data_IF_125863898211
#
_entry.id   IF_125863898211
#
_cell.length_a   1.000
_cell.length_b   1.000
_cell.length_c   1.000
_cell.angle_alpha   90.00
_cell.angle_beta   90.00
_cell.angle_gamma   90.00
#
_symmetry.space_group_name_H-M   'P 1'
#
loop_
_entity.id
_entity.type
_entity.pdbx_description
1 polymer ?
#
# COMPACT_ATOMS: atom_id res chain seq x y z
N UNK A 1 -22.95 -40.82 14.16
CA UNK A 1 -23.72 -40.31 14.41
C UNK A 1 -24.06 -39.74 13.05
N UNK A 2 -25.23 -40.48 12.25
CA UNK A 2 -26.05 -40.66 11.45
C UNK A 2 -26.75 -39.55 10.63
N UNK A 3 -25.87 -38.52 10.31
CA UNK A 3 -26.84 -37.21 9.78
C UNK A 3 -28.28 -37.78 8.62
N UNK A 4 -29.11 -37.41 8.95
CA UNK A 4 -30.52 -37.26 8.02
C UNK A 4 -29.80 -36.00 6.70
N UNK A 5 -29.64 -36.53 5.81
CA UNK A 5 -29.72 -35.22 4.74
C UNK A 5 -30.85 -34.90 3.89
N UNK A 6 -30.43 -33.72 3.15
CA UNK A 6 -32.21 -32.73 2.67
C UNK A 6 -32.38 -33.60 1.36
N UNK A 7 -31.63 -34.38 0.87
CA UNK A 7 -31.93 -35.35 -0.58
C UNK A 7 -32.79 -36.66 0.29
N UNK A 8 -32.38 -36.74 1.42
CA UNK A 8 -32.67 -38.24 2.22
C UNK A 8 -34.35 -37.99 2.28
N UNK A 9 -34.69 -36.59 2.75
CA UNK A 9 -36.15 -35.81 3.12
C UNK A 9 -36.39 -35.54 2.25
N UNK A 10 -35.92 -35.16 0.81
CA UNK A 10 -36.88 -34.57 -0.17
C UNK A 10 -37.25 -35.99 -0.86
N UNK A 11 -36.47 -37.44 -0.98
CA UNK A 11 -37.19 -39.04 -1.45
C UNK A 11 -38.16 -39.30 -0.52
N UNK A 12 -37.72 -38.79 0.97
CA UNK A 12 -39.21 -39.34 1.57
C UNK A 12 -40.40 -38.65 1.87
N UNK A 13 -40.16 -36.92 1.25
CA UNK A 13 -41.16 -36.71 0.74
C UNK A 13 -42.22 -36.86 -0.75
N UNK A 14 -41.09 -37.74 -1.45
CA UNK A 14 -41.83 -37.82 -2.72
C UNK A 14 -42.55 -39.75 -2.70
N UNK A 15 -42.14 -40.37 -1.37
CA UNK A 15 -42.71 -41.73 -1.22
C UNK A 15 -41.33 -42.53 -2.11
N UNK A 16 -40.40 -42.21 -2.58
CA UNK A 16 -39.19 -42.81 -3.21
C UNK A 16 -38.07 -43.01 -2.62
N UNK A 17 -38.34 -43.47 -1.36
CA UNK A 17 -37.72 -43.74 -0.24
C UNK A 17 -37.85 -45.41 0.20
N UNK A 18 -36.65 -46.34 0.30
CA UNK A 18 -36.34 -47.74 0.69
C UNK A 18 -36.85 -47.73 2.22
N UNK A 19 -37.45 -48.92 2.51
CA UNK A 19 -37.95 -49.59 3.80
C UNK A 19 -37.02 -48.89 4.90
N UNK A 20 -35.40 -49.39 4.45
CA UNK A 20 -34.07 -48.75 5.37
C UNK A 20 -34.25 -47.68 5.98
N UNK A 21 -34.31 -46.64 4.87
CA UNK A 21 -34.53 -45.01 4.71
C UNK A 21 -35.37 -44.45 5.46
N UNK A 22 -36.58 -45.07 4.87
CA UNK A 22 -38.06 -44.79 5.69
C UNK A 22 -37.66 -44.79 7.59
N UNK A 23 -37.16 -45.83 7.88
CA UNK A 23 -36.95 -46.46 9.45
C UNK A 23 -35.75 -45.34 9.83
N UNK A 24 -34.88 -44.72 9.50
CA UNK A 24 -34.55 -43.98 9.51
C UNK A 24 -34.42 -42.03 9.51
N UNK A 25 -35.37 -41.51 8.92
CA UNK A 25 -36.36 -40.57 8.89
C UNK A 25 -37.39 -40.74 10.36
N UNK A 26 -37.83 -42.13 10.41
CA UNK A 26 -38.40 -42.00 11.21
C UNK A 26 -38.16 -41.68 12.45
N UNK A 27 -36.64 -43.07 12.99
CA UNK A 27 -36.30 -43.18 14.05
C UNK A 27 -35.69 -41.76 14.39
N UNK A 28 -35.21 -40.88 13.49
CA UNK A 28 -34.80 -39.32 13.57
C UNK A 28 -35.84 -38.02 14.30
N UNK A 29 -36.79 -38.23 13.29
CA UNK A 29 -38.40 -37.63 13.56
C UNK A 29 -38.80 -38.22 15.21
N UNK A 30 -38.42 -39.27 15.77
CA UNK A 30 -38.78 -39.95 16.91
C UNK A 30 -37.72 -38.88 18.08
N UNK A 31 -36.85 -38.26 17.57
CA UNK A 31 -35.70 -38.10 18.80
C UNK A 31 -36.01 -36.65 19.44
N UNK A 32 -34.99 -36.14 20.36
CA UNK A 32 -35.15 -35.63 21.63
C UNK A 32 -36.23 -34.38 21.47
N UNK A 33 -36.86 -33.31 22.17
CA UNK A 33 -37.72 -32.74 21.66
C UNK A 33 -37.47 -31.01 21.39
N UNK A 34 -36.09 -30.71 21.26
CA UNK A 34 -35.42 -29.75 20.25
C UNK A 34 -35.50 -30.09 18.78
N UNK A 35 -35.68 -31.26 18.50
CA UNK A 35 -35.80 -31.68 17.36
C UNK A 35 -37.80 -31.99 16.82
N UNK A 36 -38.66 -31.75 18.16
CA UNK A 36 -39.94 -31.88 18.12
C UNK A 36 -40.48 -30.91 17.52
N UNK A 37 -39.59 -29.96 17.06
CA UNK A 37 -40.50 -28.67 16.50
C UNK A 37 -40.54 -29.60 14.84
N UNK A 38 -39.31 -29.54 14.45
CA UNK A 38 -39.78 -30.27 12.97
C UNK A 38 -40.35 -31.25 12.64
N UNK A 39 -40.34 -32.48 13.60
CA UNK A 39 -40.94 -33.82 13.86
C UNK A 39 -42.87 -33.59 13.70
N UNK A 40 -43.17 -32.60 14.45
CA UNK A 40 -44.75 -32.02 14.23
C UNK A 40 -45.00 -31.28 13.08
N UNK A 41 -44.01 -30.66 12.44
CA UNK A 41 -44.58 -29.94 11.57
C UNK A 41 -44.09 -31.02 9.84
N UNK A 42 -43.13 -32.27 10.22
CA UNK A 42 -43.50 -32.77 9.45
C UNK A 42 -44.62 -33.74 9.28
N UNK A 43 -44.79 -34.27 10.44
CA UNK A 43 -46.14 -35.25 10.96
C UNK A 43 -47.38 -34.43 10.34
N UNK A 44 -47.42 -32.89 10.63
CA UNK A 44 -48.40 -31.97 9.86
C UNK A 44 -48.43 -32.59 8.40
N UNK A 45 -47.41 -32.14 7.65
CA UNK A 45 -47.02 -32.45 6.34
C UNK A 45 -47.39 -33.95 5.74
N UNK A 46 -47.37 -34.55 6.52
CA UNK A 46 -47.39 -36.15 6.17
C UNK A 46 -48.91 -36.56 6.08
N UNK A 47 -50.24 -35.79 6.64
CA UNK A 47 -51.54 -36.24 7.36
C UNK A 47 -51.85 -36.01 6.08
N UNK A 48 -52.73 -36.96 5.10
CA UNK A 48 -53.42 -37.15 4.22
C UNK A 48 -54.48 -36.07 4.47
N UNK A 49 -55.22 -36.27 5.39
CA UNK A 49 -56.26 -34.66 5.53
C UNK A 49 -56.05 -33.45 5.40
N UNK A 50 -54.29 -33.22 5.28
CA UNK A 50 -53.90 -31.78 5.17
C UNK A 50 -54.80 -31.08 4.05
N UNK A 51 -55.24 -30.04 4.06
CA UNK A 51 -55.44 -29.52 3.15
C UNK A 51 -54.64 -28.34 1.98
N UNK A 52 -54.18 -28.95 1.07
CA UNK A 52 -53.54 -28.28 -0.21
C UNK A 52 -52.50 -29.42 -0.85
N UNK A 53 -51.98 -29.12 -2.28
CA UNK A 53 -51.19 -29.39 -2.45
C UNK A 53 -49.82 -29.99 -2.45
N UNK A 54 -48.99 -31.16 -2.05
CA UNK A 54 -48.18 -31.60 -1.28
C UNK A 54 -46.59 -30.69 -1.22
N UNK A 55 -46.21 -29.80 -2.71
CA UNK A 55 -45.58 -28.84 -2.56
C UNK A 55 -46.11 -27.37 -1.58
N UNK A 56 -47.95 -27.47 -1.79
CA UNK A 56 -47.78 -26.26 -0.83
C UNK A 56 -47.64 -26.41 0.83
N UNK A 57 -47.59 -27.40 0.95
CA UNK A 57 -47.47 -28.28 2.42
C UNK A 57 -45.46 -28.02 2.56
N UNK A 58 -44.81 -27.95 1.53
CA UNK A 58 -43.74 -28.02 1.77
C UNK A 58 -43.04 -26.34 1.80
N UNK A 59 -43.62 -25.60 0.83
CA UNK A 59 -43.40 -24.09 0.91
C UNK A 59 -44.41 -23.49 2.21
N UNK A 60 -44.58 -24.32 3.11
CA UNK A 60 -45.51 -23.46 4.44
C UNK A 60 -44.70 -24.18 5.93
N UNK A 61 -43.49 -25.20 4.99
CA UNK A 61 -42.76 -25.80 6.25
C UNK A 61 -41.13 -25.15 5.77
N UNK A 62 -41.08 -25.58 4.81
CA UNK A 62 -39.67 -24.73 4.50
C UNK A 62 -39.82 -23.19 5.24
N UNK A 63 -41.04 -22.33 5.04
CA UNK A 63 -40.77 -21.09 5.54
C UNK A 63 -40.95 -20.84 6.63
N UNK A 64 -41.04 -21.35 7.50
CA UNK A 64 -41.16 -21.75 9.27
C UNK A 64 -40.06 -21.94 9.87
N UNK A 65 -39.50 -23.25 9.01
CA UNK A 65 -37.98 -23.79 9.72
C UNK A 65 -36.67 -22.95 9.01
N UNK A 66 -36.91 -22.33 7.78
CA UNK A 66 -36.25 -20.80 7.53
C UNK A 66 -36.30 -19.23 8.81
N UNK A 67 -37.76 -19.13 8.64
CA UNK A 67 -38.03 -18.68 10.05
C UNK A 67 -37.27 -18.52 11.76
N UNK A 68 -37.12 -19.97 11.72
CA UNK A 68 -36.54 -20.34 12.84
C UNK A 68 -34.94 -20.61 12.69
N UNK A 69 -34.32 -20.53 12.09
CA UNK A 69 -33.19 -20.61 11.38
C UNK A 69 -32.63 -18.92 10.90
N UNK A 70 -33.45 -18.20 11.70
CA UNK A 70 -32.96 -16.95 11.91
C UNK A 70 -32.16 -16.62 13.17
N UNK A 71 -31.13 -17.54 13.53
CA UNK A 71 -30.23 -17.40 14.61
C UNK A 71 -28.73 -17.15 13.90
N UNK A 72 -28.21 -15.81 13.89
CA UNK A 72 -28.54 -15.03 14.97
C UNK A 72 -27.56 -13.81 14.28
N UNK A 73 -28.98 -12.85 14.38
CA UNK A 73 -27.85 -11.12 13.71
C UNK A 73 -27.40 -10.18 14.96
N UNK A 74 -27.39 -11.17 16.44
CA UNK A 74 -27.41 -10.90 17.52
C UNK A 74 -25.80 -10.63 17.91
N UNK A 75 -24.35 -10.79 16.92
CA UNK A 75 -23.38 -10.47 17.12
C UNK A 75 -22.84 -9.56 15.74
N UNK A 76 -23.77 -8.84 14.82
CA UNK A 76 -23.19 -8.24 13.84
C UNK A 76 -22.94 -7.14 14.05
N UNK A 77 -23.59 -6.39 15.53
CA UNK A 77 -23.39 -4.49 15.64
C UNK A 77 -22.13 -4.75 16.74
N UNK A 78 -21.80 -5.45 17.05
CA UNK A 78 -20.34 -5.37 18.25
C UNK A 78 -19.50 -5.55 17.29
N UNK A 79 -19.21 -6.54 16.40
CA UNK A 79 -17.77 -6.66 15.67
C UNK A 79 -17.93 -5.24 14.83
N UNK A 80 -18.22 -4.97 14.17
CA UNK A 80 -19.11 -3.87 12.99
C UNK A 80 -18.24 -2.45 14.11
N UNK A 81 -18.90 -2.01 15.53
CA UNK A 81 -18.16 -1.57 16.29
C UNK A 81 -16.64 -1.49 16.83
N UNK A 82 -16.45 -2.42 16.69
CA UNK A 82 -14.79 -3.21 17.05
C UNK A 82 -14.46 -3.14 16.29
N UNK A 83 -14.63 -3.00 15.18
CA UNK A 83 -13.59 -3.32 13.21
C UNK A 83 -13.64 -1.71 12.87
N UNK A 84 -14.85 -0.55 13.70
CA UNK A 84 -14.72 1.12 13.04
C UNK A 84 -13.76 1.78 13.83
N UNK A 85 -13.61 0.51 15.63
CA UNK A 85 -13.03 1.32 16.60
C UNK A 85 -11.63 1.16 15.99
N UNK A 86 -10.99 -0.09 15.41
CA UNK A 86 -9.57 -0.57 15.04
C UNK A 86 -9.60 0.33 14.16
N UNK A 87 -9.95 0.19 12.98
CA UNK A 87 -9.93 1.31 11.65
C UNK A 87 -9.32 2.91 11.66
N UNK A 88 -10.22 3.22 13.13
CA UNK A 88 -9.61 4.57 13.11
C UNK A 88 -8.16 4.56 14.44
N UNK A 89 -7.92 4.02 14.84
CA UNK A 89 -6.92 3.67 15.85
C UNK A 89 -5.71 3.45 14.34
N UNK A 90 -5.71 2.77 13.23
CA UNK A 90 -5.08 2.26 12.33
C UNK A 90 -4.51 3.68 11.58
N UNK A 91 -5.65 4.22 11.26
CA UNK A 91 -5.78 5.30 10.33
C UNK A 91 -4.63 6.64 11.14
N UNK A 92 -4.66 7.07 12.37
CA UNK A 92 -3.87 7.39 13.24
C UNK A 92 -2.42 7.05 13.19
N UNK A 93 -1.69 5.86 13.58
CA UNK A 93 -0.69 5.43 13.22
C UNK A 93 -0.18 5.52 11.90
N UNK A 94 -1.16 4.83 11.12
CA UNK A 94 -1.03 5.35 9.36
C UNK A 94 -0.45 6.70 9.51
N UNK A 95 -1.35 7.86 9.67
CA UNK A 95 -0.94 9.31 9.72
C UNK A 95 0.37 9.55 10.66
N UNK A 96 0.15 9.08 11.64
CA UNK A 96 1.68 9.17 13.11
C UNK A 96 2.92 9.08 11.52
N UNK A 97 3.00 7.89 11.24
CA UNK A 97 3.77 7.53 10.22
C UNK A 97 3.96 8.11 9.27
N UNK A 98 3.72 8.52 8.49
CA UNK A 98 3.60 9.45 7.59
C UNK A 98 3.79 11.00 7.94
N UNK A 99 3.29 11.05 8.93
CA UNK A 99 3.80 12.39 9.68
C UNK A 99 5.54 12.24 9.77
N UNK A 100 5.48 11.39 10.14
CA UNK A 100 7.11 11.38 10.94
C UNK A 100 7.83 10.71 9.50
N UNK A 101 7.68 9.83 8.76
CA UNK A 101 8.15 9.75 7.41
C UNK A 101 8.57 11.54 7.05
N UNK A 102 7.39 12.06 6.15
CA UNK A 102 7.31 13.35 5.88
C UNK A 102 8.02 14.20 7.10
N UNK A 103 8.69 14.34 7.64
CA UNK A 103 9.21 15.01 8.62
C UNK A 103 10.59 14.78 8.58
N UNK A 104 11.06 13.00 8.48
CA UNK A 104 12.63 12.64 8.54
C UNK A 104 12.99 12.60 6.96
N UNK A 105 12.17 12.77 5.99
CA UNK A 105 12.18 12.32 4.69
C UNK A 105 12.62 13.77 4.07
N UNK A 106 12.63 15.21 4.79
CA UNK A 106 13.24 15.90 4.68
C UNK A 106 14.52 16.11 4.48
N UNK A 107 15.47 15.51 5.43
CA UNK A 107 16.67 15.54 5.03
C UNK A 107 16.84 14.83 3.81
N UNK A 108 16.84 15.49 2.17
CA UNK A 108 17.59 15.30 1.03
C UNK A 108 18.97 14.97 1.31
N UNK A 109 19.41 13.48 1.30
CA UNK A 109 20.35 13.01 1.67
C UNK A 109 21.32 13.41 0.52
N UNK A 110 21.84 14.91 0.80
CA UNK A 110 22.92 15.21 -0.04
C UNK A 110 23.88 14.29 0.59
N UNK A 111 24.20 13.40 -0.20
CA UNK A 111 25.39 12.91 -0.84
C UNK A 111 26.04 13.80 -1.18
N UNK A 112 26.82 14.58 -0.42
CA UNK A 112 27.90 15.28 -0.30
C UNK A 112 29.21 14.39 -1.03
N UNK A 113 28.86 13.81 -2.56
CA UNK A 113 30.10 13.06 -2.34
C UNK A 113 31.42 13.47 -2.59
N UNK A 114 32.62 13.14 -2.47
CA UNK A 114 33.95 14.12 -1.84
C UNK A 114 34.77 15.26 -3.28
N UNK A 115 34.72 16.15 -3.04
CA UNK A 115 34.79 17.20 -3.91
C UNK A 115 36.42 16.95 -4.69
N UNK A 116 36.16 17.25 -6.09
CA UNK A 116 36.85 16.70 -6.29
C UNK A 116 37.96 18.07 -6.58
N UNK A 117 39.29 17.67 -6.54
CA UNK A 117 40.75 18.79 -6.97
C UNK A 117 41.28 18.80 -7.98
N UNK A 118 41.46 19.69 -9.01
CA UNK A 118 42.45 19.81 -9.97
C UNK A 118 43.52 20.77 -9.56
N UNK A 119 44.86 20.49 -10.24
CA UNK A 119 45.97 20.88 -9.66
C UNK A 119 47.01 20.89 -10.71
N UNK A 120 47.45 22.43 -10.60
CA UNK A 120 48.86 22.46 -11.84
C UNK A 120 50.20 22.61 -11.37
N UNK A 121 51.26 21.54 -11.42
CA UNK A 121 52.31 21.95 -11.19
C UNK A 121 53.01 23.40 -11.30
N UNK A 122 54.38 24.13 -10.77
CA UNK A 122 54.97 25.12 -11.35
C UNK A 122 55.14 24.88 -12.69
N UNK A 123 54.63 26.35 -12.97
CA UNK A 123 55.84 25.94 -14.67
C UNK A 123 54.67 25.98 -15.57
N UNK A 124 53.83 25.09 -15.65
CA UNK A 124 52.63 24.48 -16.48
C UNK A 124 51.00 25.14 -16.01
N UNK A 125 50.69 25.46 -17.32
CA UNK A 125 49.49 25.50 -17.17
C UNK A 125 48.30 24.09 -18.24
N UNK A 126 47.04 23.99 -17.44
CA UNK A 126 46.23 23.03 -17.67
C UNK A 126 44.77 23.03 -18.48
N UNK A 127 43.89 22.65 -19.22
CA UNK A 127 43.11 22.78 -19.04
C UNK A 127 42.00 21.64 -18.94
N UNK A 128 40.95 21.91 -18.38
CA UNK A 128 39.56 20.89 -17.82
C UNK A 128 38.36 21.12 -18.32
N UNK A 129 37.80 20.32 -18.32
CA UNK A 129 36.16 20.54 -18.55
C UNK A 129 35.42 19.87 -17.37
N UNK A 130 34.45 20.98 -16.32
CA UNK A 130 33.72 20.77 -15.71
C UNK A 130 32.02 19.99 -15.59
N UNK A 131 31.68 19.37 -14.65
CA UNK A 131 30.04 18.54 -15.32
C UNK A 131 29.44 19.50 -16.09
N UNK A 132 29.33 20.56 -15.82
CA UNK A 132 28.56 21.37 -16.24
C UNK A 132 28.44 22.11 -18.30
N UNK A 133 29.54 21.20 -18.66
CA UNK A 133 30.35 22.08 -20.01
C UNK A 133 31.38 23.17 -19.51
N UNK A 134 31.61 23.85 -18.40
CA UNK A 134 32.07 25.16 -18.33
C UNK A 134 33.45 24.49 -18.47
N UNK A 135 34.51 25.06 -19.06
CA UNK A 135 35.71 24.72 -19.63
C UNK A 135 36.50 25.94 -18.90
N UNK A 136 37.67 24.99 -18.07
CA UNK A 136 38.76 26.26 -17.24
C UNK A 136 40.02 25.58 -18.05
N UNK A 137 40.59 27.30 -17.84
CA UNK A 137 42.42 26.58 -18.50
C UNK A 137 42.93 27.10 -16.95
N UNK A 138 43.48 26.50 -16.13
CA UNK A 138 44.24 26.49 -14.56
C UNK A 138 45.66 26.90 -14.79
N UNK A 139 46.04 28.03 -14.45
CA UNK A 139 47.26 28.69 -14.02
C UNK A 139 48.18 28.03 -13.73
N UNK A 140 49.63 28.79 -13.60
CA UNK A 140 50.98 27.69 -13.31
C UNK A 140 50.44 28.02 -11.25
N UNK A 141 50.67 26.51 -10.69
CA UNK A 141 50.70 26.31 -9.62
C UNK A 141 49.49 26.86 -8.96
N UNK A 142 48.44 26.49 -9.30
CA UNK A 142 47.07 26.81 -9.10
C UNK A 142 46.41 25.96 -8.93
N UNK A 143 45.26 25.57 -8.03
CA UNK A 143 44.11 24.66 -7.65
C UNK A 143 42.76 25.09 -7.85
N UNK A 144 41.90 24.20 -8.31
CA UNK A 144 40.44 24.22 -7.86
C UNK A 144 39.69 23.10 -7.63
N UNK A 145 38.69 23.07 -7.19
CA UNK A 145 37.87 22.34 -5.77
C UNK A 145 36.28 22.54 -6.73
N UNK A 146 36.14 21.34 -6.68
CA UNK A 146 34.01 21.69 -7.70
C UNK A 146 34.41 20.41 -7.06
N UNK A 147 32.38 20.53 -6.90
CA UNK A 147 32.01 19.35 -6.19
C UNK A 147 31.78 18.52 -7.75
N UNK A 148 31.63 16.77 -7.73
CA UNK A 148 31.59 16.18 -8.89
C UNK A 148 30.14 16.81 -9.41
N UNK A 149 29.13 16.91 -9.08
CA UNK A 149 28.09 17.17 -9.30
C UNK A 149 27.75 19.20 -9.24
N UNK A 150 27.12 19.55 -9.95
CA UNK A 150 26.43 21.00 -9.32
C UNK A 150 25.63 20.47 -8.73
N UNK A 151 25.15 21.80 -7.72
CA UNK A 151 23.75 21.44 -7.16
C UNK A 151 22.36 21.97 -8.24
N UNK A 152 21.50 21.91 -8.17
CA UNK A 152 20.26 22.64 -8.64
C UNK A 152 20.11 23.76 -8.64
N UNK A 153 20.38 24.47 -7.47
CA UNK A 153 20.63 26.04 -7.22
C UNK A 153 21.75 26.76 -7.75
N UNK A 154 22.40 26.19 -7.74
CA UNK A 154 23.76 27.05 -7.99
C UNK A 154 25.09 26.24 -8.68
N UNK A 155 26.00 26.61 -8.87
CA UNK A 155 27.41 25.64 -9.76
C UNK A 155 28.59 26.74 -9.10
N UNK A 156 29.09 26.33 -7.59
CA UNK A 156 30.20 26.70 -6.93
C UNK A 156 31.34 25.94 -7.10
N UNK A 157 32.39 26.86 -6.89
CA UNK A 157 33.83 26.08 -7.01
C UNK A 157 34.52 27.01 -6.18
N UNK A 158 35.77 26.17 -5.73
CA UNK A 158 36.81 27.22 -5.01
C UNK A 158 38.06 27.53 -5.73
N UNK A 159 38.70 28.65 -5.83
CA UNK A 159 40.14 28.31 -6.79
C UNK A 159 41.22 29.56 -5.72
N UNK A 160 42.06 28.69 -6.08
CA UNK A 160 43.08 29.03 -5.46
C UNK A 160 44.71 29.25 -6.52
N UNK A 161 44.94 30.51 -6.84
CA UNK A 161 45.90 31.16 -7.94
C UNK A 161 45.11 32.03 -9.20
N UNK A 162 45.32 31.29 -10.10
CA UNK A 162 44.62 31.59 -11.29
C UNK A 162 44.07 31.12 -12.39
N UNK A 163 42.99 31.28 -12.98
CA UNK A 163 42.11 30.42 -13.67
C UNK A 163 41.52 31.38 -15.24
N UNK A 164 41.60 31.04 -16.04
CA UNK A 164 40.31 31.24 -17.35
C UNK A 164 39.42 30.66 -17.11
N UNK A 165 38.10 31.31 -17.18
CA UNK A 165 36.55 30.03 -17.91
C UNK A 165 36.14 30.99 -18.69
N UNK A 166 35.39 29.20 -19.33
CA UNK A 166 34.33 29.82 -20.15
C UNK A 166 33.12 28.93 -19.86
N UNK A 167 32.32 29.99 -19.23
CA UNK A 167 31.16 29.27 -18.54
C UNK A 167 30.07 29.04 -19.42
N UNK A 168 29.52 27.48 -19.20
CA UNK A 168 28.34 27.49 -20.00
C UNK A 168 27.23 28.08 -19.44
N UNK A 169 26.37 28.88 -20.47
CA UNK A 169 25.18 29.23 -19.81
C UNK A 169 23.89 28.78 -19.56
N UNK A 170 24.05 29.22 -18.19
CA UNK A 170 22.61 28.48 -17.72
C UNK A 170 22.10 30.03 -16.71
N UNK A 171 21.12 30.68 -17.03
CA UNK A 171 20.79 31.67 -16.20
C UNK A 171 19.62 31.29 -14.98
N UNK A 172 19.85 30.32 -14.55
CA UNK A 172 18.82 29.45 -13.94
C UNK A 172 19.36 28.89 -12.85
N UNK A 173 20.88 28.94 -12.96
CA UNK A 173 21.90 28.28 -12.33
C UNK A 173 23.37 29.17 -12.23
N UNK A 174 23.46 30.19 -11.61
CA UNK A 174 24.63 30.97 -11.56
C UNK A 174 25.91 30.33 -11.41
N UNK A 175 26.91 30.55 -11.60
CA UNK A 175 28.34 29.87 -11.86
C UNK A 175 29.12 30.73 -10.69
N UNK A 176 29.34 30.18 -9.73
CA UNK A 176 30.11 31.01 -8.32
C UNK A 176 31.68 30.73 -8.12
N UNK A 177 32.40 31.39 -8.13
CA UNK A 177 34.24 31.58 -8.25
C UNK A 177 34.58 31.86 -6.73
N UNK A 178 34.78 31.35 -6.13
CA UNK A 178 35.26 31.76 -4.66
C UNK A 178 36.68 31.84 -4.64
N UNK A 179 37.62 32.61 -4.62
CA UNK A 179 39.13 32.75 -4.73
C UNK A 179 39.48 33.38 -3.47
N UNK A 180 40.08 33.00 -2.37
CA UNK A 180 40.44 33.96 -1.33
C UNK A 180 39.30 34.75 -0.56
N UNK A 181 39.54 35.73 -1.24
CA UNK A 181 38.53 37.29 -0.40
C UNK A 181 37.41 37.69 -1.00
N UNK A 182 37.28 36.88 -2.46
CA UNK A 182 36.53 38.04 -4.05
C UNK A 182 35.91 36.55 -4.09
N UNK A 183 34.88 36.90 -4.38
CA UNK A 183 33.41 36.11 -4.95
C UNK A 183 32.95 36.65 -6.17
N UNK A 184 33.37 36.02 -7.23
CA UNK A 184 33.16 36.20 -8.69
C UNK A 184 31.78 35.74 -8.91
N UNK A 185 30.27 35.88 -9.50
CA UNK A 185 29.47 35.67 -10.05
C UNK A 185 28.87 35.56 -11.54
N UNK A 186 29.30 34.83 -12.41
CA UNK A 186 28.67 34.84 -13.65
C UNK A 186 27.56 33.73 -14.12
N UNK A 187 26.84 33.77 -15.59
CA UNK A 187 25.59 33.23 -15.63
C UNK A 187 25.78 32.95 -17.37
N UNK A 188 27.41 33.18 -17.47
CA UNK A 188 27.68 32.33 -18.80
C UNK A 188 28.86 33.13 -19.41
N UNK A 189 29.70 33.70 -19.23
CA UNK A 189 30.68 34.80 -19.73
C UNK A 189 31.65 34.31 -19.23
N UNK A 190 32.90 34.89 -20.37
CA UNK A 190 34.62 34.35 -20.10
C UNK A 190 35.00 35.26 -19.33
N UNK A 191 36.09 35.12 -18.37
CA UNK A 191 36.57 35.68 -17.54
C UNK A 191 38.13 34.89 -16.62
N UNK A 192 38.79 36.09 -16.67
CA UNK A 192 40.00 35.63 -15.81
C UNK A 192 39.74 36.12 -14.56
N UNK A 193 40.52 34.79 -13.43
CA UNK A 193 40.53 35.16 -11.86
C UNK A 193 41.81 35.57 -11.54
N UNK A 194 42.53 36.36 -11.28
CA UNK A 194 44.13 36.18 -10.44
C UNK A 194 43.82 36.95 -9.06
#
# INVERSE_FOLDING_TARGET
>A
MTTVTWELLDRFLAQQCDAEERARVERWIAGPPERGLRAGLLAEALDPTSVGTRADVWARLFRRLSATEGLSPGRARSWRRRLAVAALGAAVVAAGILVAFALTSRDGISQNPAPRVLSTPSGQRAGFQLPDGTKVILGVASSLRHPPAFDTSVREIELEGEAYFEVAPDTRRPFIVRARNLVAEDLGTDFLVR
#
